data_IF_789908843739
#
_entry.id   IF_789908843739
#
_cell.length_a   1.000
_cell.length_b   1.000
_cell.length_c   1.000
_cell.angle_alpha   90.00
_cell.angle_beta   90.00
_cell.angle_gamma   90.00
#
_symmetry.space_group_name_H-M   'P 1'
#
loop_
_entity.id
_entity.type
_entity.pdbx_description
1 polymer ?
#
# COMPACT_ATOMS: atom_id res chain seq x y z
N UNK A 1 -48.04 -6.35 -16.31
CA UNK A 1 -47.51 -6.59 -17.00
C UNK A 1 -45.69 -5.65 -17.35
N UNK A 2 -44.43 -5.74 -17.21
CA UNK A 2 -43.38 -4.79 -16.78
C UNK A 2 -42.74 -4.85 -18.38
N UNK A 3 -42.96 -3.72 -19.08
CA UNK A 3 -42.39 -3.68 -19.92
C UNK A 3 -40.78 -3.89 -20.30
N UNK A 4 -40.57 -4.86 -20.97
CA UNK A 4 -38.67 -5.26 -21.47
C UNK A 4 -38.43 -4.47 -22.73
N UNK A 5 -39.30 -3.65 -22.91
CA UNK A 5 -39.01 -2.59 -24.45
C UNK A 5 -37.86 -2.11 -24.11
N UNK A 6 -36.84 -2.37 -24.86
CA UNK A 6 -35.41 -1.22 -24.81
C UNK A 6 -34.51 -1.79 -23.68
N UNK A 7 -34.89 -2.95 -22.66
CA UNK A 7 -33.82 -3.69 -22.23
C UNK A 7 -33.03 -4.39 -23.13
N UNK A 8 -31.23 -3.97 -22.94
CA UNK A 8 -30.54 -4.47 -24.03
C UNK A 8 -30.29 -5.88 -23.22
N UNK A 9 -29.48 -7.00 -23.22
CA UNK A 9 -29.47 -8.45 -22.72
C UNK A 9 -27.79 -8.00 -22.21
N UNK A 10 -27.75 -7.72 -21.15
CA UNK A 10 -26.10 -7.98 -20.68
C UNK A 10 -25.49 -8.72 -21.20
N UNK A 11 -24.74 -8.85 -22.31
CA UNK A 11 -24.35 -10.04 -22.68
C UNK A 11 -22.91 -9.62 -23.12
N UNK A 12 -21.59 -10.19 -23.12
CA UNK A 12 -20.29 -9.91 -23.26
C UNK A 12 -20.15 -8.82 -24.72
N UNK A 13 -20.94 -9.58 -25.43
CA UNK A 13 -21.01 -8.16 -26.74
C UNK A 13 -21.28 -6.97 -26.60
N UNK A 14 -22.29 -6.80 -25.91
CA UNK A 14 -23.05 -5.62 -25.31
C UNK A 14 -22.09 -4.92 -24.69
N UNK A 15 -21.60 -5.50 -23.71
CA UNK A 15 -20.60 -4.74 -23.19
C UNK A 15 -19.34 -4.40 -23.55
N UNK A 16 -18.96 -5.11 -24.69
CA UNK A 16 -17.70 -5.10 -24.98
C UNK A 16 -17.94 -3.83 -26.57
N UNK A 17 -18.88 -3.64 -27.28
CA UNK A 17 -18.99 -2.09 -27.66
C UNK A 17 -19.92 -1.16 -26.87
N UNK A 18 -20.10 -1.60 -26.04
CA UNK A 18 -20.35 -0.12 -24.60
C UNK A 18 -18.79 0.22 -24.16
N UNK A 19 -17.89 -0.37 -24.00
CA UNK A 19 -16.36 0.10 -23.34
C UNK A 19 -15.71 0.62 -25.25
N UNK A 20 -16.37 0.22 -25.97
CA UNK A 20 -16.01 0.83 -27.58
C UNK A 20 -16.34 2.13 -27.61
N UNK A 21 -17.32 2.60 -26.96
CA UNK A 21 -18.32 4.04 -27.00
C UNK A 21 -17.71 4.89 -25.97
N UNK A 22 -17.17 4.46 -25.03
CA UNK A 22 -16.95 5.44 -23.60
C UNK A 22 -15.33 4.75 -22.92
N UNK A 23 -14.45 5.39 -24.20
CA UNK A 23 -13.21 5.33 -23.67
C UNK A 23 -12.34 5.89 -22.37
N UNK A 24 -12.25 4.99 -21.67
CA UNK A 24 -11.32 5.05 -20.20
C UNK A 24 -10.74 6.72 -20.19
N UNK A 25 -10.84 7.55 -19.55
CA UNK A 25 -9.59 8.38 -19.34
C UNK A 25 -8.70 8.33 -18.93
N UNK A 26 -8.01 8.54 -19.21
CA UNK A 26 -6.04 7.83 -18.62
C UNK A 26 -6.40 8.64 -17.38
N UNK A 27 -5.67 7.62 -16.03
CA UNK A 27 -5.57 7.63 -15.19
C UNK A 27 -5.33 9.46 -14.66
N UNK A 28 -5.72 10.47 -13.81
CA UNK A 28 -4.85 11.48 -13.54
C UNK A 28 -3.61 11.50 -12.77
N UNK A 29 -2.48 12.23 -13.79
CA UNK A 29 -1.21 12.80 -13.34
C UNK A 29 -1.14 12.15 -11.37
N UNK A 30 -1.86 13.20 -10.94
CA UNK A 30 -2.48 13.14 -9.31
C UNK A 30 -2.05 11.52 -8.64
N UNK A 31 -2.90 10.70 -9.32
CA UNK A 31 -2.41 9.12 -9.03
C UNK A 31 -1.03 8.21 -8.91
N UNK A 32 -0.59 9.00 -9.97
CA UNK A 32 0.67 8.44 -10.57
C UNK A 32 1.58 9.29 -9.39
N UNK A 33 1.42 10.32 -9.05
CA UNK A 33 2.08 10.83 -7.95
C UNK A 33 1.90 10.50 -6.79
N UNK A 34 0.95 10.26 -6.30
CA UNK A 34 0.34 9.41 -4.72
C UNK A 34 1.10 8.23 -4.95
N UNK A 35 0.93 7.48 -5.59
CA UNK A 35 1.65 6.16 -5.83
C UNK A 35 3.16 6.00 -5.75
N UNK A 36 3.88 7.00 -5.76
CA UNK A 36 4.99 7.37 -6.04
C UNK A 36 5.73 7.78 -4.47
N UNK A 37 4.58 8.54 -3.80
CA UNK A 37 4.63 9.20 -2.58
C UNK A 37 4.67 7.96 -1.68
N UNK A 38 3.50 7.23 -1.87
CA UNK A 38 3.16 5.72 -0.75
C UNK A 38 4.28 4.91 -0.86
N UNK A 39 4.88 4.80 -2.28
CA UNK A 39 5.75 3.73 -2.46
C UNK A 39 7.52 4.22 -1.24
N UNK A 40 7.36 5.71 -1.84
CA UNK A 40 8.24 6.18 -0.64
C UNK A 40 8.51 5.94 0.31
N UNK A 41 7.52 6.49 1.10
CA UNK A 41 6.91 6.36 2.50
C UNK A 41 7.32 4.59 3.23
N UNK A 42 6.49 4.06 1.96
CA UNK A 42 7.06 2.39 2.44
C UNK A 42 8.25 1.85 2.85
N UNK A 43 9.15 2.60 1.58
CA UNK A 43 10.39 2.08 1.48
C UNK A 43 11.58 2.76 2.58
N UNK A 44 11.05 4.31 2.79
CA UNK A 44 11.32 4.78 4.25
C UNK A 44 10.99 3.86 5.72
N UNK A 45 9.77 3.74 5.80
CA UNK A 45 9.94 3.02 6.79
C UNK A 45 10.84 1.66 6.76
N UNK A 46 10.90 0.95 5.57
CA UNK A 46 11.22 -0.39 5.70
C UNK A 46 13.02 -0.54 5.57
N UNK A 47 13.45 0.79 5.73
CA UNK A 47 14.94 1.05 5.39
C UNK A 47 15.09 1.17 7.51
N UNK A 48 14.55 1.92 7.46
CA UNK A 48 14.29 2.27 9.28
C UNK A 48 14.44 1.19 10.36
N UNK A 49 13.28 0.26 9.59
CA UNK A 49 12.54 -0.98 10.41
C UNK A 49 13.65 -2.39 10.34
N UNK A 50 14.64 -2.15 8.51
CA UNK A 50 16.13 -2.60 8.79
C UNK A 50 17.18 -2.19 9.73
N UNK A 51 16.96 -1.21 9.98
CA UNK A 51 18.05 -0.54 10.79
C UNK A 51 17.92 -1.22 11.68
N UNK A 52 16.44 -0.71 12.69
CA UNK A 52 16.12 -0.93 14.25
C UNK A 52 16.47 -2.85 14.13
N UNK A 53 16.40 -3.81 13.29
CA UNK A 53 16.91 -5.01 13.19
C UNK A 53 18.30 -5.43 13.40
N UNK A 54 19.31 -4.12 12.44
CA UNK A 54 20.49 -4.61 12.92
C UNK A 54 20.92 -3.88 14.12
N UNK A 55 20.29 -2.89 15.20
CA UNK A 55 20.76 -2.88 16.30
C UNK A 55 21.24 -3.69 17.13
N UNK A 56 22.29 -4.02 17.52
CA UNK A 56 22.55 -4.87 18.42
C UNK A 56 21.52 -4.57 20.01
N UNK A 57 20.69 -4.84 20.38
CA UNK A 57 20.47 -4.78 21.88
C UNK A 57 21.72 -4.11 23.11
N UNK A 58 22.32 -3.40 23.22
CA UNK A 58 23.30 -3.40 23.86
C UNK A 58 22.58 -3.26 25.19
N UNK A 59 22.98 -4.71 26.04
CA UNK A 59 22.96 -5.07 27.19
C UNK A 59 23.10 -3.81 27.99
N UNK A 60 22.46 -3.53 28.56
CA UNK A 60 22.77 -2.13 29.65
C UNK A 60 22.07 -2.70 31.11
N UNK A 61 22.88 -3.99 31.49
CA UNK A 61 22.37 -4.88 32.42
C UNK A 61 23.99 -5.29 32.55
N UNK A 62 25.28 -4.92 33.05
CA UNK A 62 26.31 -5.56 33.63
C UNK A 62 26.99 -4.65 34.77
N UNK A 63 26.38 -3.63 34.36
CA UNK A 63 27.60 -2.83 35.31
C UNK A 63 27.00 -2.24 37.05
N UNK A 64 25.36 -2.72 37.12
CA UNK A 64 24.88 -2.57 38.51
C UNK A 64 24.97 -3.77 39.51
N UNK A 65 25.64 -5.17 38.93
CA UNK A 65 25.36 -6.38 40.00
C UNK A 65 26.90 -5.83 40.69
N UNK A 66 28.34 -5.21 40.12
CA UNK A 66 29.46 -5.24 40.35
C UNK A 66 29.67 -3.94 40.98
N UNK A 67 28.52 -3.39 41.66
CA UNK A 67 28.79 -2.25 42.25
C UNK A 67 27.99 -2.16 44.13
N UNK A 68 27.36 -3.58 43.89
CA UNK A 68 26.98 -4.16 45.19
C UNK A 68 27.49 -5.37 45.73
N UNK A 69 28.54 -5.97 45.39
CA UNK A 69 29.36 -7.09 46.40
C UNK A 69 30.63 -6.31 46.55
N UNK A 70 31.36 -5.45 46.76
CA UNK A 70 32.01 -4.78 47.44
C UNK A 70 31.78 -3.41 48.34
N UNK A 71 31.18 -3.58 49.18
CA UNK A 71 31.34 -3.08 50.81
C UNK A 71 31.31 -3.83 51.66
#
# INVERSE_FOLDING_TARGET
MASTEGLVPITRKFLASYDDKYPFAPLPDDVSRLSSEIRSIITDLLLISGFLLILPHRRYESDQVRRHAGH
#
